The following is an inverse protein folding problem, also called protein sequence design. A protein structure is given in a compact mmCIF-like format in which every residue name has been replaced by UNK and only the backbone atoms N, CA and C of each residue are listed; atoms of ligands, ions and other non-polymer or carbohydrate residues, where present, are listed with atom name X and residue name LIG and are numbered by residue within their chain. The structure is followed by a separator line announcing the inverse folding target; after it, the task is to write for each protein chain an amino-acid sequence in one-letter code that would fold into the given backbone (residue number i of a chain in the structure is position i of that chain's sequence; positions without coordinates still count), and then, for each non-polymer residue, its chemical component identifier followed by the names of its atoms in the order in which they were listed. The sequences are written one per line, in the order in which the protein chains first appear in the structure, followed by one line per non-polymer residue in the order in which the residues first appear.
data_IF_414595376142
#
_entry.id   IF_414595376142
#
_cell.length_a   1.000
_cell.length_b   1.000
_cell.length_c   1.000
_cell.angle_alpha   90.00
_cell.angle_beta   90.00
_cell.angle_gamma   90.00
#
_symmetry.space_group_name_H-M   'P 1'
#
loop_
_entity.id
_entity.type
_entity.pdbx_description
1 polymer ?
#
# COMPACT_ATOMS: atom_id res chain seq x y z
N UNK A 1 68.81 -52.05 32.25
CA UNK A 1 68.51 -50.55 31.22
C UNK A 1 67.31 -50.89 30.48
N UNK A 2 66.72 -52.29 31.23
CA UNK A 2 65.17 -52.85 30.25
C UNK A 2 63.99 -52.42 31.16
N UNK A 3 63.47 -52.09 32.04
CA UNK A 3 62.65 -51.79 33.66
C UNK A 3 61.49 -50.46 32.99
N UNK A 4 63.03 -49.33 32.34
CA UNK A 4 61.46 -47.71 32.24
C UNK A 4 60.88 -48.48 30.64
N UNK A 5 61.03 -48.67 29.98
CA UNK A 5 60.21 -49.01 28.86
C UNK A 5 58.87 -49.82 28.73
N UNK A 6 58.63 -51.27 29.40
CA UNK A 6 57.48 -50.99 29.35
C UNK A 6 56.13 -50.56 30.68
N UNK A 7 56.81 -49.48 31.14
CA UNK A 7 55.33 -49.13 32.14
C UNK A 7 55.30 -47.52 31.54
N UNK A 8 56.39 -46.76 30.62
CA UNK A 8 55.76 -45.66 29.64
C UNK A 8 54.68 -46.51 28.39
N UNK A 9 54.31 -47.75 27.70
CA UNK A 9 53.90 -48.26 26.76
C UNK A 9 52.67 -48.62 27.64
N UNK A 10 52.48 -49.35 29.35
CA UNK A 10 50.93 -49.65 29.67
C UNK A 10 50.48 -48.45 29.77
N UNK A 11 51.16 -47.23 30.62
CA UNK A 11 50.36 -45.68 30.66
C UNK A 11 49.87 -45.26 29.71
N UNK A 12 50.28 -45.47 28.17
CA UNK A 12 49.75 -44.86 26.78
C UNK A 12 48.75 -45.42 26.62
N UNK A 13 48.18 -47.13 26.53
CA UNK A 13 47.21 -47.43 26.18
C UNK A 13 46.37 -47.84 27.37
N UNK A 14 46.61 -47.64 28.35
CA UNK A 14 45.51 -46.79 29.49
C UNK A 14 45.05 -45.75 29.75
N UNK A 15 45.59 -44.24 28.67
CA UNK A 15 45.45 -43.39 28.89
C UNK A 15 44.39 -43.27 27.37
N UNK A 16 44.82 -43.91 26.21
CA UNK A 16 43.93 -44.51 25.38
C UNK A 16 42.74 -44.80 25.22
N UNK A 17 42.73 -45.75 26.27
CA UNK A 17 41.37 -46.85 26.49
C UNK A 17 40.41 -46.12 27.46
N UNK A 18 41.26 -44.99 28.31
CA UNK A 18 39.79 -43.96 28.79
C UNK A 18 40.06 -43.25 27.85
N UNK A 19 39.90 -42.79 26.86
CA UNK A 19 39.86 -41.11 25.83
C UNK A 19 39.24 -41.66 24.88
N UNK A 20 38.81 -42.88 24.27
CA UNK A 20 37.84 -44.30 23.61
C UNK A 20 36.48 -44.14 24.37
N UNK A 21 36.69 -44.41 26.13
CA UNK A 21 35.31 -44.42 26.65
C UNK A 21 34.59 -43.38 26.84
N UNK A 22 35.01 -42.16 26.40
CA UNK A 22 34.57 -40.84 27.20
C UNK A 22 33.94 -40.14 25.72
N UNK A 23 34.15 -40.94 24.46
CA UNK A 23 33.90 -40.52 23.29
C UNK A 23 32.30 -40.63 22.77
N UNK A 24 31.95 -42.42 23.50
CA UNK A 24 30.96 -42.62 23.23
C UNK A 24 29.67 -42.58 23.87
N UNK A 25 29.61 -41.41 24.64
CA UNK A 25 28.31 -41.33 25.71
C UNK A 25 27.97 -40.02 25.24
N UNK A 26 28.31 -39.03 23.55
CA UNK A 26 27.65 -38.03 23.15
C UNK A 26 26.77 -37.80 22.44
N UNK A 27 26.76 -39.21 21.58
CA UNK A 27 25.31 -39.86 20.39
C UNK A 27 24.12 -39.96 21.01
N UNK A 28 23.70 -39.35 22.27
CA UNK A 28 22.06 -39.69 22.76
C UNK A 28 21.70 -38.52 22.43
N UNK A 29 20.85 -37.80 21.33
CA UNK A 29 20.59 -36.41 21.65
C UNK A 29 20.51 -35.29 20.02
N UNK A 30 20.38 -36.12 19.43
CA UNK A 30 19.33 -35.92 18.14
C UNK A 30 18.09 -36.93 18.02
N UNK A 31 16.74 -36.61 18.48
CA UNK A 31 15.60 -36.91 18.18
C UNK A 31 15.60 -35.71 17.46
N UNK A 32 15.46 -36.03 16.00
CA UNK A 32 14.93 -35.12 15.17
C UNK A 32 13.10 -34.81 15.34
N UNK A 33 13.45 -33.85 16.26
CA UNK A 33 12.06 -32.95 16.58
C UNK A 33 11.74 -33.28 14.62
N UNK A 34 10.87 -33.88 14.45
CA UNK A 34 10.26 -34.01 12.85
C UNK A 34 9.47 -32.13 13.75
N UNK A 35 10.25 -31.39 12.54
CA UNK A 35 9.71 -29.97 12.91
C UNK A 35 8.29 -29.78 12.84
N UNK A 36 7.95 -29.73 14.48
CA UNK A 36 6.47 -29.18 14.75
C UNK A 36 5.85 -28.38 13.56
N UNK A 37 5.30 -29.00 12.48
CA UNK A 37 4.84 -27.63 11.53
C UNK A 37 3.93 -27.05 12.31
N UNK A 38 4.27 -25.59 11.90
CA UNK A 38 3.43 -24.88 12.95
C UNK A 38 1.96 -24.95 13.11
N UNK A 39 1.44 -25.50 14.03
CA UNK A 39 -0.50 -25.99 14.16
C UNK A 39 -0.99 -24.54 14.05
N UNK A 40 -2.06 -24.32 12.97
CA UNK A 40 -2.87 -23.51 12.88
C UNK A 40 -3.36 -23.52 14.18
N UNK A 41 -3.99 -22.01 14.79
CA UNK A 41 -5.32 -21.72 15.71
C UNK A 41 -6.40 -22.57 15.27
N UNK A 42 -7.09 -23.14 15.93
CA UNK A 42 -8.43 -23.16 15.91
C UNK A 42 -8.71 -21.87 14.67
N UNK A 43 -9.76 -22.72 13.49
CA UNK A 43 -10.54 -21.69 12.91
C UNK A 43 -11.47 -20.84 13.74
N UNK A 44 -11.90 -19.53 13.51
CA UNK A 44 -12.54 -18.86 13.83
C UNK A 44 -14.19 -18.43 13.36
N UNK A 45 -13.50 -18.74 11.57
CA UNK A 45 -14.45 -19.09 10.76
C UNK A 45 -14.80 -20.13 9.66
N UNK A 46 -16.05 -20.27 9.22
CA UNK A 46 -16.40 -21.34 8.45
C UNK A 46 -17.67 -21.02 7.50
N UNK A 47 -17.85 -22.23 6.74
CA UNK A 47 -18.71 -21.59 5.89
C UNK A 47 -19.92 -21.70 6.16
N UNK A 48 -20.98 -20.57 5.74
CA UNK A 48 -20.95 -19.75 4.31
C UNK A 48 -20.35 -18.31 4.93
N UNK A 49 -19.33 -18.23 6.09
CA UNK A 49 -18.86 -17.10 6.53
C UNK A 49 -17.44 -16.58 5.50
N UNK A 50 -16.91 -17.66 4.79
CA UNK A 50 -16.01 -17.76 4.07
C UNK A 50 -16.36 -19.09 2.99
N UNK A 51 -15.31 -18.58 1.93
CA UNK A 51 -16.38 -19.51 0.82
C UNK A 51 -15.63 -21.05 0.88
N UNK A 52 -14.24 -20.83 1.30
CA UNK A 52 -14.10 -22.93 1.44
C UNK A 52 -13.61 -22.66 2.69
N UNK A 53 -13.75 -23.93 3.33
CA UNK A 53 -13.89 -24.30 5.03
C UNK A 53 -12.03 -24.22 5.32
N UNK A 54 -11.61 -23.84 6.29
CA UNK A 54 -10.29 -23.24 6.79
C UNK A 54 -9.30 -22.80 5.89
N UNK A 55 -10.08 -22.20 5.24
CA UNK A 55 -9.14 -21.01 3.93
C UNK A 55 -9.66 -19.57 3.44
N UNK A 56 -8.98 -18.78 3.84
CA UNK A 56 -9.36 -17.68 3.36
C UNK A 56 -8.87 -17.19 2.26
N UNK A 57 -9.74 -16.72 1.17
CA UNK A 57 -9.38 -15.99 -0.09
C UNK A 57 -9.03 -14.46 -0.20
N UNK A 58 -7.56 -13.94 -0.13
CA UNK A 58 -7.50 -12.54 -0.34
C UNK A 58 -7.32 -12.21 -1.50
N UNK A 59 -8.10 -11.28 -2.24
CA UNK A 59 -7.93 -10.47 -3.43
C UNK A 59 -6.47 -9.28 -3.34
N UNK A 60 -5.42 -9.24 -3.92
CA UNK A 60 -4.45 -8.42 -3.96
C UNK A 60 -4.07 -7.37 -5.51
N UNK A 61 -3.82 -6.57 -5.79
CA UNK A 61 -3.48 -6.08 -7.18
C UNK A 61 -2.04 -5.76 -6.68
N UNK A 62 -1.27 -7.11 -8.05
CA UNK A 62 0.12 -6.78 -7.99
C UNK A 62 0.16 -6.23 -9.00
N UNK A 63 0.15 -5.42 -9.79
CA UNK A 63 0.65 -3.73 -9.98
C UNK A 63 0.76 -2.34 -9.15
N UNK A 64 0.77 -3.13 -7.84
CA UNK A 64 0.85 -2.08 -6.71
C UNK A 64 2.08 -2.29 -6.05
N UNK A 65 3.13 -2.14 -6.31
CA UNK A 65 4.53 -2.84 -5.53
C UNK A 65 4.60 -1.63 -4.72
N UNK A 66 4.89 -1.02 -3.46
CA UNK A 66 5.24 -2.91 -2.39
C UNK A 66 3.97 -3.41 -1.78
N UNK A 67 2.82 -2.46 -2.02
CA UNK A 67 1.66 -3.12 -1.37
C UNK A 67 1.43 -5.01 -2.19
N UNK A 68 1.47 -5.10 -3.11
CA UNK A 68 1.74 -5.82 -3.93
C UNK A 68 2.19 -5.97 -5.28
N UNK A 69 3.04 -7.23 -5.64
CA UNK A 69 3.73 -7.17 -6.54
C UNK A 69 4.21 -8.78 -7.04
N UNK A 70 4.62 -9.14 -8.24
CA UNK A 70 5.90 -10.67 -8.38
C UNK A 70 7.19 -10.03 -7.98
N UNK A 71 7.24 -11.84 -7.18
CA UNK A 71 8.94 -11.63 -6.71
C UNK A 71 9.35 -13.09 -6.90
N UNK A 72 10.10 -13.43 -7.90
CA UNK A 72 10.50 -14.52 -8.14
C UNK A 72 9.34 -15.75 -8.31
N UNK A 73 8.33 -15.22 -9.33
CA UNK A 73 6.75 -16.12 -9.42
C UNK A 73 6.08 -16.40 -8.54
N UNK A 74 6.24 -15.57 -7.50
CA UNK A 74 5.21 -15.49 -6.28
C UNK A 74 4.61 -14.10 -6.40
N UNK A 75 3.43 -13.90 -5.49
CA UNK A 75 3.06 -12.56 -5.09
C UNK A 75 3.65 -12.32 -3.79
N UNK A 76 4.26 -11.67 -3.76
CA UNK A 76 4.94 -10.95 -2.56
C UNK A 76 4.79 -9.38 -2.12
N UNK A 77 4.88 -8.68 -1.05
CA UNK A 77 4.08 -7.41 -0.37
C UNK A 77 4.05 -7.47 0.74
N UNK A 78 3.52 -6.38 1.30
CA UNK A 78 2.78 -5.45 2.66
C UNK A 78 1.47 -6.61 2.68
N UNK A 79 0.66 -6.20 1.66
CA UNK A 79 -0.40 -6.93 1.40
C UNK A 79 -0.78 -8.01 1.83
N UNK A 80 0.54 -9.06 1.24
CA UNK A 80 0.40 -10.56 1.30
C UNK A 80 1.28 -10.61 2.67
N UNK A 81 1.90 -9.98 3.26
CA UNK A 81 2.14 -10.44 4.96
C UNK A 81 0.90 -10.14 5.65
N UNK A 82 0.80 -8.95 5.37
CA UNK A 82 -0.59 -8.83 6.37
C UNK A 82 -1.57 -9.92 6.10
N UNK A 83 -1.90 -10.15 4.93
CA UNK A 83 -2.86 -11.50 4.79
C UNK A 83 -2.37 -12.72 5.27
N UNK A 84 -0.90 -13.28 5.65
CA UNK A 84 -1.10 -13.88 6.20
C UNK A 84 -1.04 -13.94 7.98
N UNK A 85 -0.87 -12.86 7.80
CA UNK A 85 -0.64 -12.60 9.47
C UNK A 85 -2.52 -12.48 10.15
N UNK A 86 -3.10 -12.08 9.05
CA UNK A 86 -4.62 -12.04 9.46
C UNK A 86 -5.77 -13.79 9.02
N UNK A 87 -4.92 -14.07 8.51
CA UNK A 87 -5.12 -15.54 8.22
C UNK A 87 -4.35 -16.22 9.16
N UNK A 88 -2.96 -16.28 9.63
CA UNK A 88 -3.10 -16.87 10.86
C UNK A 88 -3.33 -16.57 11.97
N UNK A 89 -3.96 -15.52 12.73
CA UNK A 89 -4.87 -14.79 13.29
C UNK A 89 -6.24 -15.30 13.70
N UNK A 90 -7.03 -16.03 11.99
CA UNK A 90 -8.30 -16.64 12.33
C UNK A 90 -8.57 -18.00 12.22
N UNK A 91 -6.65 -17.92 12.35
CA UNK A 91 -6.66 -20.12 11.93
C UNK A 91 -6.57 -20.56 10.97
N UNK A 92 -7.21 -19.54 10.17
CA UNK A 92 -6.87 -19.92 8.60
C UNK A 92 -6.11 -20.56 7.80
N UNK A 93 -6.26 -20.81 6.49
CA UNK A 93 -4.90 -21.01 5.40
C UNK A 93 -5.10 -20.00 4.63
N UNK A 94 -3.92 -19.24 4.40
CA UNK A 94 -4.44 -18.10 3.16
C UNK A 94 -3.91 -19.06 1.70
N UNK A 95 -4.68 -17.97 0.75
CA UNK A 95 -4.85 -18.06 -0.38
C UNK A 95 -4.79 -16.77 -1.21
N UNK A 96 -3.79 -16.49 -1.74
CA UNK A 96 -3.66 -15.16 -2.40
C UNK A 96 -4.36 -15.32 -3.56
N UNK A 97 -5.02 -14.46 -4.53
CA UNK A 97 -5.45 -14.02 -5.93
C UNK A 97 -5.16 -12.98 -6.24
N UNK A 98 -5.01 -12.72 -7.22
CA UNK A 98 -4.71 -11.27 -8.24
C UNK A 98 -5.55 -11.22 -8.82
N UNK A 99 -6.16 -10.37 -8.58
CA UNK A 99 -7.53 -9.64 -8.46
C UNK A 99 -7.66 -8.31 -9.45
N UNK A 100 -6.04 -7.59 -9.52
CA UNK A 100 -5.62 -6.60 -10.27
C UNK A 100 -6.53 -5.57 -9.59
N UNK A 101 -6.94 -4.23 -10.30
CA UNK A 101 -7.87 -2.72 -9.42
C UNK A 101 -9.23 -2.99 -9.84
N UNK A 102 -9.99 -4.04 -9.63
CA UNK A 102 -11.19 -3.82 -9.90
C UNK A 102 -11.62 -5.24 -8.49
N UNK A 103 -11.72 -4.48 -7.36
CA UNK A 103 -11.90 -5.30 -5.62
C UNK A 103 -13.85 -5.05 -6.18
N UNK A 104 -14.21 -4.44 -6.16
CA UNK A 104 -16.06 -4.75 -6.30
C UNK A 104 -15.83 -6.25 -6.71
N UNK A 105 -15.92 -5.95 -8.43
CA UNK A 105 -15.75 -7.53 -9.31
C UNK A 105 -15.44 -8.59 -8.33
N UNK A 106 -13.99 -9.02 -8.05
CA UNK A 106 -13.75 -9.84 -7.05
C UNK A 106 -14.91 -10.54 -6.31
N UNK A 107 -15.11 -8.90 -5.54
CA UNK A 107 -16.04 -9.64 -4.13
C UNK A 107 -17.26 -10.00 -4.72
N UNK A 108 -18.22 -9.85 -5.78
CA UNK A 108 -19.20 -9.52 -6.01
C UNK A 108 -19.93 -11.17 -6.97
N UNK A 109 -17.99 -11.61 -7.67
CA UNK A 109 -18.22 -12.75 -8.09
C UNK A 109 -18.10 -14.07 -7.11
N UNK A 110 -17.51 -13.34 -6.16
CA UNK A 110 -17.23 -14.73 -5.12
C UNK A 110 -15.67 -14.94 -5.14
N UNK A 111 -15.06 -14.44 -6.17
CA UNK A 111 -13.54 -15.15 -6.25
C UNK A 111 -12.74 -14.89 -5.22
N UNK A 112 -12.82 -14.03 -4.08
CA UNK A 112 -12.22 -13.78 -3.02
C UNK A 112 -13.10 -13.34 -1.88
N UNK A 113 -12.76 -13.74 -0.73
CA UNK A 113 -13.86 -13.43 0.88
C UNK A 113 -13.52 -11.80 0.66
N UNK A 114 -11.93 -11.12 0.63
CA UNK A 114 -11.68 -9.78 0.97
C UNK A 114 -10.91 -9.49 -0.29
N UNK A 115 -10.52 -8.14 0.09
CA UNK A 115 -9.37 -7.68 -0.96
C UNK A 115 -8.51 -6.67 0.13
N UNK A 116 -7.56 -6.79 -0.14
CA UNK A 116 -6.14 -5.83 0.20
C UNK A 116 -6.21 -4.58 -0.35
N UNK A 117 -5.24 -4.11 -0.01
CA UNK A 117 -4.43 -2.08 -0.82
C UNK A 117 -5.40 -1.35 -1.30
N UNK A 118 -7.05 -1.79 -0.42
CA UNK A 118 -8.03 -0.61 -1.10
C UNK A 118 -7.57 0.63 -0.53
N UNK A 119 -7.68 1.50 -1.27
CA UNK A 119 -7.77 3.51 -0.95
C UNK A 119 -8.66 3.38 -0.09
N UNK A 120 -8.66 3.98 1.31
CA UNK A 120 -9.57 4.17 2.17
C UNK A 120 -10.80 5.24 1.50
N UNK A 121 -10.01 6.59 0.66
CA UNK A 121 -10.35 7.67 -0.12
C UNK A 121 -11.31 6.72 -0.96
N UNK A 122 -11.41 5.72 -1.39
CA UNK A 122 -12.59 4.93 -2.39
C UNK A 122 -13.37 3.96 -2.21
N UNK A 123 -14.07 4.04 -1.64
CA UNK A 123 -14.84 2.87 -1.66
C UNK A 123 -15.57 1.75 -2.65
N UNK A 124 -15.09 0.58 -2.59
CA UNK A 124 -15.44 -0.33 -3.96
C UNK A 124 -17.09 -0.17 -3.52
N UNK A 125 -17.95 -0.15 -4.93
CA UNK A 125 -19.22 -0.68 -4.56
C UNK A 125 -20.05 -1.38 -4.38
N UNK A 126 -20.47 -2.23 -3.31
CA UNK A 126 -21.03 -3.24 -2.47
C UNK A 126 -19.74 -3.45 -0.95
N UNK A 127 -18.22 -2.90 -1.11
CA UNK A 127 -17.38 -3.38 -0.27
C UNK A 127 -18.23 -2.40 1.30
N UNK A 128 -17.51 -2.96 2.24
CA UNK A 128 -17.33 -2.02 3.71
C UNK A 128 -15.58 -2.26 4.07
N UNK A 129 -15.19 -1.34 4.14
CA UNK A 129 -14.00 -1.19 4.48
C UNK A 129 -13.56 -1.05 5.93
N UNK A 130 -12.41 -1.61 6.13
CA UNK A 130 -12.13 -1.53 7.85
C UNK A 130 -11.17 -0.64 8.22
N UNK A 131 -10.91 -0.39 9.55
CA UNK A 131 -10.34 0.88 9.57
C UNK A 131 -8.79 1.05 8.68
N UNK A 132 -7.78 1.60 8.48
CA UNK A 132 -6.81 2.10 7.69
C UNK A 132 -5.87 1.00 8.43
N UNK A 133 -4.94 0.26 7.69
CA UNK A 133 -3.80 -0.56 8.24
C UNK A 133 -2.16 0.10 7.95
N UNK A 134 -2.00 0.54 6.86
CA UNK A 134 -0.70 1.65 6.70
C UNK A 134 -1.01 2.75 6.21
N UNK A 135 -1.06 3.76 6.15
CA UNK A 135 -1.29 5.51 5.81
C UNK A 135 -0.67 5.37 4.75
N UNK A 136 -1.38 6.60 3.80
CA UNK A 136 -1.55 6.58 2.84
C UNK A 136 -1.67 7.89 2.49
N UNK A 137 -1.15 9.05 1.54
CA UNK A 137 -1.53 9.77 0.67
C UNK A 137 -0.37 10.49 -0.44
N UNK A 138 -0.59 11.44 -1.25
CA UNK A 138 0.09 11.77 -2.53
C UNK A 138 0.77 12.94 -1.88
N UNK A 139 2.06 12.49 -1.48
CA UNK A 139 3.39 13.53 -0.40
C UNK A 139 4.40 13.91 -1.92
N UNK A 140 4.65 15.07 -1.58
CA UNK A 140 6.29 15.90 -1.94
C UNK A 140 7.49 15.12 -1.42
N UNK A 141 8.19 14.58 -2.20
CA UNK A 141 9.99 13.84 -1.07
C UNK A 141 10.63 15.09 -1.76
N UNK A 142 11.28 15.43 -0.89
CA UNK A 142 12.69 16.05 -1.10
C UNK A 142 13.73 15.22 -0.85
N UNK A 143 15.28 15.35 -1.35
CA UNK A 143 16.40 14.76 -0.89
C UNK A 143 16.95 15.43 0.88
N UNK A 144 17.39 14.17 1.18
CA UNK A 144 17.42 14.91 2.73
C UNK A 144 18.42 15.83 2.64
N UNK A 145 18.30 16.92 3.40
CA UNK A 145 19.51 18.00 3.86
C UNK A 145 19.60 18.87 2.68
N UNK A 146 19.12 18.32 1.14
CA UNK A 146 18.92 19.07 0.18
C UNK A 146 17.96 21.22 1.12
N UNK A 147 19.02 21.99 0.09
CA UNK A 147 18.57 23.24 1.02
C UNK A 147 17.09 23.96 -0.59
N UNK A 148 16.29 23.38 -0.62
CA UNK A 148 15.15 23.46 -0.95
C UNK A 148 14.18 24.58 0.03
N UNK A 149 13.19 25.37 -0.92
CA UNK A 149 12.57 26.63 -0.78
C UNK A 149 11.39 25.56 -0.21
N UNK A 150 10.64 26.30 0.75
CA UNK A 150 9.87 25.24 1.55
C UNK A 150 8.39 26.04 0.86
N UNK A 151 7.48 24.68 0.45
CA UNK A 151 6.49 24.66 -0.65
C UNK A 151 5.26 25.21 0.09
N UNK A 152 4.55 25.87 -0.78
CA UNK A 152 3.11 26.72 -0.33
C UNK A 152 2.78 26.76 -1.71
N UNK A 153 1.20 27.47 -1.33
CA UNK A 153 0.12 27.63 -2.52
C UNK A 153 0.96 28.51 -3.62
N UNK A 154 1.86 29.56 -2.89
CA UNK A 154 2.47 30.64 -3.93
C UNK A 154 3.96 29.99 -4.57
N UNK A 155 4.83 29.54 -4.09
CA UNK A 155 5.91 28.56 -4.75
C UNK A 155 5.52 28.34 -6.34
N UNK A 156 6.53 28.17 -7.06
CA UNK A 156 6.53 27.66 -8.27
C UNK A 156 7.62 26.53 -7.88
N UNK A 157 7.41 25.52 -7.34
CA UNK A 157 8.52 24.28 -7.64
C UNK A 157 8.63 23.52 -8.71
N UNK A 158 9.56 22.33 -8.93
CA UNK A 158 9.49 21.84 -10.09
C UNK A 158 9.75 20.55 -9.39
N UNK A 159 8.56 19.94 -9.57
CA UNK A 159 7.88 18.62 -8.99
C UNK A 159 7.81 18.02 -10.17
N UNK A 160 8.73 16.83 -9.88
CA UNK A 160 8.62 15.44 -10.90
C UNK A 160 7.66 14.63 -10.70
N UNK A 161 6.76 13.68 -10.87
CA UNK A 161 5.84 12.68 -11.02
C UNK A 161 5.56 12.01 -12.67
N UNK A 162 4.95 10.85 -12.25
CA UNK A 162 4.82 10.05 -13.34
C UNK A 162 3.85 10.45 -13.90
N UNK A 163 3.60 10.61 -15.18
CA UNK A 163 2.36 10.68 -15.98
C UNK A 163 1.37 10.34 -16.14
N UNK A 164 0.18 10.77 -16.20
CA UNK A 164 -1.50 10.40 -15.72
C UNK A 164 -1.50 9.59 -14.07
N UNK A 165 -0.80 9.82 -13.67
CA UNK A 165 -0.82 9.60 -12.37
C UNK A 165 -1.73 10.57 -11.16
N UNK A 166 -2.78 9.82 -10.21
CA UNK A 166 -2.64 10.87 -8.92
C UNK A 166 -1.80 11.77 -8.10
N UNK A 167 -0.61 11.44 -9.01
CA UNK A 167 0.02 12.32 -7.93
C UNK A 167 0.54 13.90 -9.25
N UNK A 168 1.06 13.22 -10.45
CA UNK A 168 0.86 14.09 -11.14
C UNK A 168 -0.24 15.35 -11.48
N UNK A 169 -1.38 14.90 -11.45
CA UNK A 169 -2.99 15.46 -11.30
C UNK A 169 -3.24 16.72 -10.02
N UNK A 170 -2.40 16.12 -8.83
CA UNK A 170 -2.55 16.54 -7.72
C UNK A 170 -1.36 17.70 -7.79
N UNK A 171 0.30 17.47 -8.05
CA UNK A 171 0.58 18.78 -8.42
C UNK A 171 0.39 19.61 -9.47
N UNK A 172 -0.36 19.39 -10.45
CA UNK A 172 -0.86 20.26 -11.57
C UNK A 172 -2.04 21.35 -10.61
N UNK A 173 -3.24 20.65 -10.15
CA UNK A 173 -4.06 21.08 -9.00
C UNK A 173 -3.59 21.84 -8.12
N UNK A 174 -2.68 21.54 -7.39
CA UNK A 174 -1.93 22.62 -6.29
C UNK A 174 -1.34 23.79 -6.68
N UNK A 175 -0.29 23.40 -7.64
CA UNK A 175 0.99 24.17 -7.77
C UNK A 175 0.30 24.72 -9.61
N UNK A 176 -0.21 24.50 -10.54
CA UNK A 176 -0.07 24.74 -11.25
C UNK A 176 0.60 23.67 -12.31
N UNK A 177 0.49 23.86 -13.60
CA UNK A 177 1.35 23.29 -14.84
C UNK A 177 2.37 22.94 -15.00
N UNK A 178 2.77 24.21 -14.98
CA UNK A 178 4.10 24.61 -14.84
C UNK A 178 5.31 24.13 -13.48
N UNK A 179 4.60 23.88 -12.52
CA UNK A 179 5.51 23.50 -11.67
C UNK A 179 5.18 21.77 -11.84
N UNK A 180 4.74 20.79 -13.00
CA UNK A 180 5.04 19.62 -13.07
C UNK A 180 5.92 19.28 -14.18
N UNK A 181 6.88 18.35 -13.86
CA UNK A 181 8.07 17.61 -14.14
C UNK A 181 7.40 16.52 -14.68
N UNK A 182 6.96 16.10 -15.86
CA UNK A 182 6.21 14.75 -16.20
C UNK A 182 7.28 13.66 -16.79
N UNK A 183 7.26 12.68 -15.47
CA UNK A 183 8.10 11.82 -16.13
C UNK A 183 7.32 10.60 -16.40
N UNK A 184 7.93 9.71 -17.31
CA UNK A 184 7.66 7.87 -17.81
C UNK A 184 6.80 7.05 -16.41
N UNK A 185 7.94 7.19 -15.77
CA UNK A 185 7.89 6.37 -14.20
C UNK A 185 8.65 6.86 -13.79
N UNK A 186 8.23 6.13 -12.00
CA UNK A 186 8.07 7.27 -10.73
C UNK A 186 9.90 6.76 -10.29
N UNK A 187 10.70 6.21 -11.43
CA UNK A 187 12.25 6.15 -10.90
C UNK A 187 12.41 6.84 -11.96
N UNK A 188 11.83 7.33 -13.23
CA UNK A 188 12.40 8.23 -13.79
C UNK A 188 12.31 9.92 -12.99
N UNK A 189 11.51 9.73 -12.21
CA UNK A 189 10.67 11.06 -11.10
C UNK A 189 11.70 10.64 -10.26
N UNK A 190 12.46 9.98 -9.60
CA UNK A 190 13.41 10.16 -8.66
C UNK A 190 14.67 10.42 -9.56
N UNK A 191 14.84 9.99 -10.45
CA UNK A 191 16.23 9.87 -11.03
C UNK A 191 16.25 11.66 -11.64
N UNK A 192 15.27 12.18 -11.95
CA UNK A 192 15.37 13.96 -12.24
C UNK A 192 15.68 14.47 -11.12
N UNK A 193 15.04 14.19 -9.79
CA UNK A 193 15.26 14.84 -8.64
C UNK A 193 16.81 14.80 -8.08
N UNK A 194 17.14 13.55 -8.58
CA UNK A 194 19.04 13.15 -8.27
C UNK A 194 19.91 13.92 -9.50
N UNK A 195 19.59 13.90 -10.30
CA UNK A 195 19.92 15.16 -11.50
C UNK A 195 19.84 16.61 -10.94
N UNK A 196 18.81 16.91 -10.34
CA UNK A 196 18.36 18.14 -9.96
C UNK A 196 17.73 18.86 -11.26
N UNK A 197 16.89 18.19 -12.08
CA UNK A 197 15.87 18.45 -13.24
C UNK A 197 14.61 18.89 -12.49
N UNK A 198 14.42 18.54 -11.43
CA UNK A 198 13.40 18.55 -10.33
C UNK A 198 13.81 18.61 -9.04
N UNK A 199 13.29 19.77 -8.12
CA UNK A 199 13.41 20.02 -6.82
C UNK A 199 13.14 18.25 -5.86
N UNK A 200 11.65 18.33 -6.49
CA UNK A 200 10.84 17.90 -5.60
C UNK A 200 10.41 16.36 -6.20
N UNK A 201 9.87 15.00 -5.69
CA UNK A 201 9.09 14.19 -6.34
C UNK A 201 7.58 14.34 -5.59
N UNK A 202 6.71 13.98 -6.14
CA UNK A 202 5.08 13.66 -5.80
C UNK A 202 4.84 12.59 -6.01
N UNK A 203 4.64 11.35 -5.46
CA UNK A 203 4.32 10.27 -5.32
C UNK A 203 3.23 9.74 -3.87
N UNK A 204 2.43 8.56 -3.87
CA UNK A 204 1.75 8.20 -3.31
C UNK A 204 2.94 7.86 -1.61
N UNK A 205 2.93 8.03 -0.72
CA UNK A 205 3.81 7.89 0.12
C UNK A 205 4.62 6.36 0.43
N UNK A 206 3.33 5.28 0.44
CA UNK A 206 4.12 4.13 0.32
C UNK A 206 5.36 3.47 -0.96
N UNK A 207 4.46 3.70 -1.80
CA UNK A 207 5.09 3.28 -3.24
C UNK A 207 6.22 4.49 -3.54
N UNK A 208 6.28 5.81 -3.10
CA UNK A 208 7.05 6.56 -3.23
C UNK A 208 8.40 6.10 -2.51
N UNK A 209 7.89 6.08 -1.12
CA UNK A 209 9.08 5.80 0.27
C UNK A 209 9.89 4.49 -0.42
N UNK A 210 9.19 3.16 -1.13
CA UNK A 210 10.01 1.88 -1.99
C UNK A 210 10.86 2.34 -2.93
N UNK A 211 10.10 3.17 -3.92
CA UNK A 211 11.08 3.79 -4.99
C UNK A 211 12.09 4.44 -4.69
N UNK A 212 12.36 5.12 -3.80
CA UNK A 212 12.97 5.87 -3.07
C UNK A 212 14.53 5.13 -2.32
N UNK A 213 13.97 4.26 -1.50
CA UNK A 213 14.94 2.72 -1.30
C UNK A 213 15.11 2.37 -2.34
N UNK A 214 14.66 1.75 -3.34
CA UNK A 214 15.30 1.38 -4.18
C UNK A 214 16.28 1.90 -5.02
N UNK A 215 15.84 3.08 -5.05
CA UNK A 215 16.87 3.56 -5.85
C UNK A 215 17.94 4.53 -5.07
N UNK A 216 18.24 3.56 -3.55
CA UNK A 216 19.31 4.01 -2.84
C UNK A 216 19.27 5.92 -2.36
N UNK A 217 18.47 6.50 -2.36
CA UNK A 217 18.06 7.38 -1.95
C UNK A 217 17.88 7.78 -0.88
N UNK A 218 18.42 9.03 -0.19
CA UNK A 218 17.85 9.06 1.56
C UNK A 218 16.38 10.58 1.16
N UNK A 219 15.32 10.20 1.37
CA UNK A 219 14.58 10.97 1.24
C UNK A 219 13.76 11.72 2.51
N UNK A 220 13.09 12.87 2.27
CA UNK A 220 12.35 13.51 3.38
C UNK A 220 10.82 13.31 2.66
N UNK A 221 9.81 13.55 3.63
CA UNK A 221 8.64 13.97 3.19
C UNK A 221 8.31 15.21 3.76
N UNK A 222 7.65 16.09 2.49
CA UNK A 222 7.93 17.83 3.71
C UNK A 222 6.02 18.00 3.33
N UNK A 223 5.48 17.49 2.32
CA UNK A 223 4.23 17.74 2.01
C UNK A 223 3.30 16.98 1.85
N UNK A 224 2.09 17.08 2.07
CA UNK A 224 1.30 16.39 1.45
C UNK A 224 0.39 17.28 0.42
N UNK A 225 -0.49 17.01 -0.56
CA UNK A 225 -1.37 17.75 -2.08
C UNK A 225 -2.71 17.50 -1.22
N UNK A 226 -3.07 15.91 -0.78
CA UNK A 226 -3.94 15.52 -0.43
C UNK A 226 -4.20 15.21 1.14
N UNK A 227 -5.85 15.25 1.74
CA UNK A 227 -5.84 14.27 3.03
C UNK A 227 -5.43 13.24 3.30
N UNK A 228 -4.53 13.05 3.95
CA UNK A 228 -4.38 12.02 4.70
C UNK A 228 -5.30 10.55 4.79
N UNK A 229 -5.18 9.42 3.82
CA UNK A 229 -5.82 8.47 4.15
C UNK A 229 -5.11 6.84 4.24
N UNK A 230 -5.30 5.80 4.26
CA UNK A 230 -4.62 4.91 3.99
C UNK A 230 -5.15 4.09 3.76
N UNK A 231 -4.39 2.37 3.19
CA UNK A 231 -4.91 1.13 3.00
C UNK A 231 -6.04 0.26 3.63
N UNK A 232 -7.20 0.20 3.17
CA UNK A 232 -8.06 -0.60 3.94
C UNK A 232 -7.91 -2.09 3.54
N UNK A 233 -8.57 -3.10 4.37
CA UNK A 233 -9.47 -4.43 4.16
C UNK A 233 -10.49 -4.00 3.21
N UNK A 234 -11.53 -4.48 1.99
CA UNK A 234 -12.45 -4.41 1.52
C UNK A 234 -13.12 -6.09 2.12
N UNK A 235 -14.14 -5.88 2.53
CA UNK A 235 -14.86 -7.12 2.49
C UNK A 235 -16.77 -6.80 1.85
N UNK A 236 -17.44 -7.97 1.77
CA UNK A 236 -18.45 -7.33 0.69
C UNK A 236 -19.98 -7.10 2.06
N UNK A 237 -20.46 -6.02 1.35
CA UNK A 237 -21.55 -5.17 2.34
C UNK A 237 -22.63 -6.12 3.12
N UNK A 238 -22.57 -7.37 2.02
CA UNK A 238 -23.34 -8.28 2.92
C UNK A 238 -22.79 -9.11 3.75
N UNK A 239 -21.82 -9.63 3.83
CA UNK A 239 -21.39 -10.48 4.86
C UNK A 239 -20.53 -9.30 6.12
N UNK A 240 -21.05 -9.05 6.65
CA UNK A 240 -21.29 -8.87 8.16
C UNK A 240 -20.70 -9.60 8.87
N UNK A 241 -20.78 -10.69 9.23
CA UNK A 241 -19.94 -11.69 10.28
C UNK A 241 -18.11 -11.51 9.61
N UNK A 242 -18.18 -11.99 8.46
CA UNK A 242 -16.58 -11.54 8.10
C UNK A 242 -16.16 -10.56 8.28
N UNK A 243 -16.68 -9.43 7.63
CA UNK A 243 -16.22 -7.53 8.08
C UNK A 243 -16.45 -7.24 10.03
N UNK A 244 -17.10 -7.94 10.80
CA UNK A 244 -16.36 -7.93 12.03
C UNK A 244 -15.14 -8.93 12.69
N UNK A 245 -15.33 -9.88 12.54
CA UNK A 245 -14.00 -11.00 12.32
C UNK A 245 -12.37 -10.22 11.86
N UNK A 246 -13.08 -9.86 10.23
CA UNK A 246 -11.48 -9.00 9.65
C UNK A 246 -11.35 -7.91 10.35
N UNK A 247 -12.21 -7.03 10.48
CA UNK A 247 -12.33 -5.63 11.21
C UNK A 247 -11.17 -5.78 12.36
N UNK A 248 -11.61 -6.58 13.47
CA UNK A 248 -11.20 -6.84 14.81
C UNK A 248 -9.71 -7.69 15.15
N UNK A 249 -9.87 -8.61 13.72
CA UNK A 249 -8.03 -9.12 13.56
C UNK A 249 -7.33 -7.80 13.09
N UNK A 250 -7.52 -7.28 12.19
CA UNK A 250 -7.11 -6.21 11.36
C UNK A 250 -6.30 -4.61 12.51
N UNK A 251 -7.60 -4.30 13.36
CA UNK A 251 -6.97 -3.44 14.70
C UNK A 251 -6.30 -4.48 15.75
N UNK A 252 -6.10 -5.68 16.10
CA UNK A 252 -5.38 -6.31 16.84
C UNK A 252 -3.59 -6.94 16.24
N UNK A 253 -3.86 -6.86 15.09
CA UNK A 253 -2.50 -6.93 14.02
C UNK A 253 -2.17 -5.31 13.79
N UNK A 254 -3.00 -4.34 14.05
CA UNK A 254 -2.00 -2.87 13.99
C UNK A 254 -1.70 -2.51 15.36
N UNK A 255 -2.40 -2.85 16.23
CA UNK A 255 -1.82 -2.63 17.81
C UNK A 255 -0.97 -3.51 18.52
N UNK A 256 -0.61 -4.54 18.63
CA UNK A 256 0.78 -5.71 18.69
C UNK A 256 1.63 -5.48 17.42
N UNK A 257 1.86 -4.27 16.80
CA UNK A 257 2.89 -3.82 16.24
C UNK A 257 3.55 -4.85 15.03
N UNK A 258 2.39 -5.78 14.87
CA UNK A 258 2.41 -6.67 13.29
C UNK A 258 2.36 -6.44 12.15
N UNK A 259 1.98 -4.88 11.82
CA UNK A 259 1.73 -4.39 10.62
C UNK A 259 2.98 -2.79 10.81
N UNK A 260 3.00 -2.53 11.78
CA UNK A 260 4.23 -1.75 12.07
C UNK A 260 5.85 -2.27 11.73
N UNK A 261 5.63 -4.05 12.10
CA UNK A 261 7.03 -4.71 11.92
C UNK A 261 7.25 -5.19 10.09
N UNK A 262 5.83 -5.26 9.61
CA UNK A 262 5.60 -5.78 8.30
C UNK A 262 6.10 -4.21 7.21
N UNK A 263 5.55 -3.48 7.65
CA UNK A 263 5.90 -1.74 6.94
C UNK A 263 7.63 -1.52 6.83
N UNK A 264 8.23 -1.44 8.54
CA UNK A 264 9.67 -1.40 8.24
C UNK A 264 10.26 -2.51 7.39
N UNK A 265 9.89 -4.01 7.03
CA UNK A 265 10.47 -5.06 6.76
C UNK A 265 10.56 -4.82 4.74
N UNK A 266 9.49 -3.55 4.86
CA UNK A 266 9.52 -3.26 3.15
C UNK A 266 9.77 -1.91 2.79
N UNK A 267 9.65 -0.83 3.55
CA UNK A 267 10.09 0.31 3.61
C UNK A 267 11.16 0.92 4.56
N UNK A 268 11.62 -0.34 5.17
CA UNK A 268 13.20 0.42 6.07
C UNK A 268 12.54 1.11 7.19
N UNK A 269 11.41 1.93 6.88
CA UNK A 269 11.07 2.33 8.68
C UNK A 269 9.70 2.97 8.24
N UNK A 270 8.69 3.12 9.59
CA UNK A 270 7.81 3.52 9.67
C UNK A 270 7.58 4.57 8.87
N UNK A 271 6.08 4.36 8.23
CA UNK A 271 6.02 6.13 7.61
C UNK A 271 4.21 6.60 8.58
N UNK A 272 5.31 7.97 9.18
CA UNK A 272 4.61 8.84 9.94
C UNK A 272 4.27 9.75 9.00
N UNK A 273 2.89 10.33 8.60
CA UNK A 273 2.67 11.58 8.46
C UNK A 273 1.61 12.59 9.10
N UNK A 274 1.44 12.09 10.14
CA UNK A 274 1.07 12.95 11.70
C UNK A 274 1.16 14.25 11.36
N UNK A 275 2.89 14.91 11.52
CA UNK A 275 3.30 16.01 11.56
C UNK A 275 3.30 16.76 10.19
N UNK A 276 2.94 16.05 9.05
CA UNK A 276 3.08 16.26 7.25
C UNK A 276 2.04 17.11 7.18
N UNK A 277 2.31 18.71 6.80
CA UNK A 277 1.35 19.69 6.77
C UNK A 277 1.00 19.53 4.95
N UNK A 278 -0.49 19.85 5.06
CA UNK A 278 -1.01 19.89 3.59
C UNK A 278 -0.85 21.39 3.04
N UNK A 279 -0.51 20.85 1.45
CA UNK A 279 -0.62 22.08 1.23
C UNK A 279 -1.73 22.83 0.09
N UNK A 280 -2.33 23.75 0.96
CA UNK A 280 -3.40 24.05 -0.01
C UNK A 280 -3.71 24.59 -1.26
N UNK A 281 -4.59 24.58 -2.06
CA UNK A 281 -4.56 24.41 -3.33
C UNK A 281 -4.50 25.98 -3.55
N UNK A 282 -3.72 26.49 -4.64
CA UNK A 282 -3.60 28.40 -4.87
C UNK A 282 -5.23 28.79 -5.32
N UNK A 283 -5.72 29.28 -4.86
CA UNK A 283 -6.69 30.12 -4.23
C UNK A 283 -6.89 30.96 -5.78
N UNK A 284 -7.34 30.55 -7.08
CA UNK A 284 -7.94 31.58 -8.23
C UNK A 284 -8.80 32.83 -7.58
N UNK A 285 -8.12 33.75 -6.99
CA UNK A 285 -8.46 35.01 -7.11
C UNK A 285 -9.07 35.66 -8.07
N UNK A 286 -10.35 35.18 -8.85
CA UNK A 286 -10.93 35.88 -10.05
C UNK A 286 -10.86 37.77 -9.61
N UNK A 287 -9.84 38.29 -9.50
CA UNK A 287 -9.98 39.68 -9.53
C UNK A 287 -10.98 40.41 -11.10
N UNK A 288 -12.64 40.27 -10.31
CA UNK A 288 -13.48 41.02 -10.87
C UNK A 288 -13.77 42.20 -10.03
N UNK A 289 -12.44 43.23 -10.75
CA UNK A 289 -13.06 44.45 -10.51
C UNK A 289 -13.52 45.06 -11.64
N UNK A 290 -14.67 44.97 -11.88
CA UNK A 290 -15.96 45.54 -12.36
C UNK A 290 -16.08 47.02 -12.01
N UNK A 291 -15.39 47.79 -12.37
CA UNK A 291 -16.00 49.56 -11.62
C UNK A 291 -16.85 49.74 -12.63
N UNK A 292 -18.02 49.94 -12.85
CA UNK A 292 -19.39 50.78 -13.38
C UNK A 292 -20.22 51.63 -12.60
N UNK A 293 -19.88 52.84 -12.68
CA UNK A 293 -20.64 53.54 -11.83
C UNK A 293 -22.08 54.00 -12.74
N UNK A 294 -23.20 54.00 -12.33
CA UNK A 294 -23.99 54.79 -12.49
C UNK A 294 -25.01 54.61 -13.50
N UNK A 295 -26.52 54.82 -13.44
CA UNK A 295 -26.95 55.72 -13.43
C UNK A 295 -28.78 55.19 -13.47
N UNK A 296 -29.61 55.83 -12.67
CA UNK A 296 -31.03 55.17 -13.23
C UNK A 296 -31.50 55.75 -14.18
N UNK A 297 -33.00 54.35 -14.43
CA UNK A 297 -33.86 55.30 -14.94
C UNK A 297 -35.06 54.22 -14.68
N UNK A 298 -36.54 54.87 -14.62
CA UNK A 298 -37.40 53.94 -14.35
C UNK A 298 -38.05 53.35 -15.52
N UNK A 299 -39.16 52.54 -15.95
CA UNK A 299 -39.95 52.14 -16.30
C UNK A 299 -40.54 50.76 -16.86
N UNK A 300 -41.53 50.56 -16.71
CA UNK A 300 -42.79 49.86 -17.34
C UNK A 300 -42.90 48.56 -17.60
N UNK A 301 -43.64 47.97 -16.91
CA UNK A 301 -44.97 46.73 -17.34
C UNK A 301 -45.05 46.20 -18.67
N UNK A 302 -44.81 44.92 -18.76
CA UNK A 302 -46.10 44.60 -19.35
C UNK A 302 -45.92 42.47 -19.66
N UNK A 303 -46.04 41.81 -18.91
CA UNK A 303 -47.24 41.01 -19.23
C UNK A 303 -47.26 39.64 -20.45
N UNK A 304 -46.86 38.58 -19.95
CA UNK A 304 -47.18 37.88 -20.60
C UNK A 304 -47.55 36.83 -22.17
N UNK A 305 -46.52 35.54 -21.99
CA UNK A 305 -47.55 34.80 -22.77
C UNK A 305 -46.96 33.49 -23.15
N UNK A 306 -47.94 32.34 -22.67
CA UNK A 306 -47.26 30.90 -22.41
C UNK A 306 -47.14 30.62 -24.37
N UNK A 307 -46.14 29.77 -24.44
CA UNK A 307 -46.47 28.48 -25.72
C UNK A 307 -45.62 27.38 -25.40
N UNK A 308 -46.52 26.32 -25.00
CA UNK A 308 -46.02 24.55 -25.69
C UNK A 308 -45.86 24.27 -26.92
N UNK A 309 -45.06 23.22 -26.85
CA UNK A 309 -44.64 22.63 -28.14
C UNK A 309 -43.41 21.83 -28.17
N UNK A 310 -43.94 20.55 -27.51
CA UNK A 310 -43.58 19.30 -27.98
C UNK A 310 -43.22 18.82 -28.96
N UNK A 311 -42.54 17.46 -28.77
CA UNK A 311 -42.02 16.21 -29.73
C UNK A 311 -40.88 16.03 -30.56
N UNK A 312 -40.21 15.50 -30.91
CA UNK A 312 -39.73 13.84 -30.81
C UNK A 312 -38.77 13.43 -30.91
N UNK A 313 -37.86 12.61 -30.89
CA UNK A 313 -37.96 11.18 -31.12
C UNK A 313 -37.27 10.90 -32.56
N UNK A 314 -35.87 10.22 -32.84
CA UNK A 314 -35.33 9.50 -32.98
C UNK A 314 -34.06 9.01 -33.02
N UNK A 315 -33.69 8.04 -32.76
CA UNK A 315 -33.85 6.25 -33.22
C UNK A 315 -32.79 6.12 -34.12
N UNK A 316 -31.41 5.48 -34.14
CA UNK A 316 -30.75 4.26 -34.66
C UNK A 316 -29.73 4.94 -35.15
N UNK A 317 -28.25 4.38 -35.68
CA UNK A 317 -28.05 3.39 -35.54
C UNK A 317 -26.58 2.76 -35.50
N UNK A 318 -26.00 1.57 -34.83
CA UNK A 318 -25.19 0.62 -35.03
C UNK A 318 -24.32 0.62 -36.43
N UNK A 319 -23.20 0.69 -35.91
CA UNK A 319 -22.29 -0.01 -36.99
C UNK A 319 -21.13 -0.67 -36.77
N UNK A 320 -21.17 -2.05 -36.12
CA UNK A 320 -19.92 -2.98 -35.99
C UNK A 320 -18.95 -2.84 -37.35
N UNK A 321 -17.54 -2.74 -36.90
CA UNK A 321 -16.82 -3.61 -38.10
C UNK A 321 -15.35 -4.12 -37.14
N UNK A 322 -14.95 -5.02 -37.10
CA UNK A 322 -13.85 -5.79 -36.90
C UNK A 322 -12.65 -5.48 -37.35
N UNK A 323 -11.57 -5.35 -37.32
CA UNK A 323 -10.15 -6.19 -37.29
C UNK A 323 -9.45 -6.58 -35.81
#
# INVERSE_FOLDING_TARGET
MLRNNYCKKFFTVLVCAALSAFFCFSLTGCSTDEGSAPQLKNATLDTPTIQESGVLKVGVNTSQSPMAGMGNSKIIGIDVDAAAALADSLGLKLKIVDTGSNPSKALSNGEVDIVFGVDGSDTPSGAKLTSEYVPTTVVIFKLKGSNTQELSSNSTPKIAAQASSKSAWSVTNTFGSDALVSTSDLASAFQSMKSGDAEFVAADAVIGMYAANKAELDVEIVAMTDSASGYCVAVSDKNSALYTAVSSAMTELVNNGTIATIEKKWLGSLLDLSGVQKVEKKSSSSADSGSGNSSADSHSSATATESSGSAAVATDANSVIRS
#
